data_IF_853084368678
#
_entry.id   IF_853084368678
#
_cell.length_a   1.000
_cell.length_b   1.000
_cell.length_c   1.000
_cell.angle_alpha   90.00
_cell.angle_beta   90.00
_cell.angle_gamma   90.00
#
_symmetry.space_group_name_H-M   'P 1'
#
loop_
_entity.id
_entity.type
_entity.pdbx_description
1 polymer ?
#
# COMPACT_ATOMS: atom_id res chain seq x y z
N UNK A 1 57.81 23.46 -4.82
CA UNK A 1 56.95 24.82 -4.94
C UNK A 1 55.51 24.84 -4.74
N UNK A 2 55.34 25.26 -3.29
CA UNK A 2 55.28 26.54 -2.97
C UNK A 2 53.87 27.27 -3.50
N UNK A 3 53.01 27.39 -2.61
CA UNK A 3 52.45 28.10 -1.51
C UNK A 3 51.30 27.84 -0.60
N UNK A 4 51.11 27.40 0.14
CA UNK A 4 49.63 28.29 1.42
C UNK A 4 49.79 29.89 1.16
N UNK A 5 48.49 30.23 1.49
CA UNK A 5 48.68 30.89 2.91
C UNK A 5 46.90 30.45 3.71
N UNK A 6 47.42 30.62 4.91
CA UNK A 6 46.27 30.76 6.27
C UNK A 6 45.69 32.07 6.36
N UNK A 7 44.96 32.10 6.35
CA UNK A 7 44.45 32.98 7.54
C UNK A 7 43.22 32.65 8.72
N UNK A 8 43.94 32.92 9.75
CA UNK A 8 42.83 32.89 11.23
C UNK A 8 41.89 33.59 11.78
N UNK A 9 41.56 33.20 12.96
CA UNK A 9 40.29 33.42 13.43
C UNK A 9 40.04 35.13 14.28
N UNK A 10 38.72 35.41 14.40
CA UNK A 10 38.06 36.46 14.56
C UNK A 10 37.15 36.22 15.65
N UNK A 11 37.71 36.86 16.62
CA UNK A 11 36.72 36.67 18.38
C UNK A 11 35.90 37.87 18.04
N UNK A 12 34.53 37.91 18.46
CA UNK A 12 33.20 38.47 18.88
C UNK A 12 32.75 38.43 19.97
N UNK A 13 32.95 38.79 20.76
CA UNK A 13 32.45 39.23 22.11
C UNK A 13 31.09 40.13 22.68
N UNK A 14 30.02 39.29 23.22
CA UNK A 14 29.47 39.69 24.73
C UNK A 14 28.28 40.76 24.47
N UNK A 15 27.14 40.28 25.18
CA UNK A 15 26.51 40.86 26.44
C UNK A 15 25.08 40.47 26.24
N UNK A 16 24.97 39.81 27.43
CA UNK A 16 23.33 39.66 27.65
C UNK A 16 22.74 41.04 28.33
N UNK A 17 21.16 40.65 28.32
CA UNK A 17 20.55 41.27 29.62
C UNK A 17 19.23 40.52 29.39
N UNK A 18 19.13 40.36 30.38
CA UNK A 18 17.92 39.26 30.85
C UNK A 18 16.61 40.46 31.65
N UNK A 19 15.58 39.69 31.49
CA UNK A 19 14.63 40.42 32.07
C UNK A 19 13.79 39.02 32.74
N UNK A 20 13.77 39.51 34.23
CA UNK A 20 12.56 38.85 35.12
C UNK A 20 11.04 39.01 35.18
N UNK A 21 10.30 37.84 35.33
CA UNK A 21 8.71 37.94 35.30
C UNK A 21 8.23 38.62 36.04
N UNK A 22 7.18 39.71 35.97
CA UNK A 22 6.01 40.06 36.72
C UNK A 22 4.89 39.28 37.27
N UNK A 23 5.10 39.41 38.40
CA UNK A 23 3.74 38.84 39.01
C UNK A 23 2.80 39.34 39.42
N UNK A 24 1.28 39.14 38.60
CA UNK A 24 0.05 39.89 38.96
C UNK A 24 -1.22 38.73 39.83
N UNK A 25 -2.33 39.48 40.79
CA UNK A 25 -2.24 38.63 41.71
C UNK A 25 -3.75 37.30 41.68
N UNK A 26 -4.35 36.63 42.34
CA UNK A 26 -5.09 35.96 42.22
C UNK A 26 -6.76 36.30 42.58
N UNK A 27 -7.44 36.03 41.92
CA UNK A 27 -9.09 35.73 42.42
C UNK A 27 -9.37 34.54 42.94
N UNK A 28 -10.25 34.71 44.19
CA UNK A 28 -10.50 32.97 44.78
C UNK A 28 -11.82 32.53 44.24
N UNK A 29 -12.68 31.70 44.65
CA UNK A 29 -13.16 31.34 43.79
C UNK A 29 -15.19 31.57 44.56
N UNK A 30 -16.18 31.81 43.68
CA UNK A 30 -17.18 31.66 44.24
C UNK A 30 -18.24 31.05 44.03
N UNK A 31 -18.53 30.15 45.23
CA UNK A 31 -19.82 29.07 45.74
C UNK A 31 -21.12 30.12 45.16
N UNK A 32 -22.03 29.16 44.14
CA UNK A 32 -22.87 28.93 44.03
C UNK A 32 -24.04 28.07 43.82
N UNK A 33 -25.10 27.52 44.26
CA UNK A 33 -25.93 26.78 44.82
C UNK A 33 -26.11 25.71 43.44
N UNK A 34 -26.78 24.00 44.31
CA UNK A 34 -26.67 22.92 43.51
C UNK A 34 -28.28 23.32 43.08
N UNK A 35 -28.20 22.41 41.77
CA UNK A 35 -29.57 22.07 41.11
C UNK A 35 -28.92 20.46 40.56
N UNK A 36 -30.56 19.48 41.52
CA UNK A 36 -30.07 18.05 40.91
C UNK A 36 -30.62 17.78 39.79
N UNK A 37 -30.47 16.56 40.04
CA UNK A 37 -30.46 15.43 38.44
C UNK A 37 -31.66 15.75 37.73
N UNK A 38 -31.92 16.24 36.40
CA UNK A 38 -32.83 15.63 35.22
C UNK A 38 -32.68 14.83 34.34
N UNK A 39 -33.36 13.50 34.89
CA UNK A 39 -33.12 12.56 33.57
C UNK A 39 -33.58 12.73 32.02
N UNK A 40 -32.97 13.04 31.53
CA UNK A 40 -33.67 13.20 30.13
C UNK A 40 -33.06 11.72 29.35
N UNK A 41 -33.58 11.46 28.42
CA UNK A 41 -34.01 10.12 27.76
C UNK A 41 -32.59 9.77 26.79
N UNK A 42 -32.06 8.87 26.63
CA UNK A 42 -30.49 8.33 26.45
C UNK A 42 -30.40 8.73 24.90
N UNK A 43 -29.38 9.85 24.93
CA UNK A 43 -28.72 9.84 23.50
C UNK A 43 -27.86 8.68 23.04
N UNK A 44 -28.31 7.58 22.21
CA UNK A 44 -27.06 6.14 21.63
C UNK A 44 -26.04 7.38 21.18
N UNK A 45 -24.73 6.67 21.57
CA UNK A 45 -23.63 7.06 21.28
C UNK A 45 -23.91 6.68 19.79
N UNK A 46 -23.65 7.94 19.19
CA UNK A 46 -22.97 7.75 17.44
C UNK A 46 -21.69 7.15 17.16
N UNK A 47 -21.35 5.88 16.90
CA UNK A 47 -20.41 5.78 16.83
C UNK A 47 -19.56 6.09 15.29
N UNK A 48 -18.68 6.55 15.52
CA UNK A 48 -18.27 7.59 14.37
C UNK A 48 -18.12 6.77 13.40
N UNK A 49 -17.59 6.72 11.94
CA UNK A 49 -17.28 5.53 11.34
C UNK A 49 -15.94 4.98 11.08
N UNK A 50 -16.03 4.25 11.55
CA UNK A 50 -14.66 3.42 11.77
C UNK A 50 -14.64 2.59 12.97
N UNK A 51 -15.50 2.52 13.93
CA UNK A 51 -15.69 1.79 15.15
C UNK A 51 -16.28 0.29 15.08
N UNK A 52 -15.38 -0.21 14.86
CA UNK A 52 -15.61 -1.98 14.72
C UNK A 52 -15.78 -2.58 13.50
N UNK A 53 -15.05 -2.12 12.64
CA UNK A 53 -14.24 -3.10 11.40
C UNK A 53 -13.18 -3.85 11.75
N UNK A 54 -13.77 -4.89 11.68
CA UNK A 54 -12.77 -6.58 11.95
C UNK A 54 -13.16 -7.31 10.87
N UNK A 55 -11.20 -8.06 10.31
CA UNK A 55 -11.76 -8.80 10.12
C UNK A 55 -13.01 -10.11 9.62
N UNK A 56 -13.19 -10.25 10.72
CA UNK A 56 -14.49 -11.15 10.93
C UNK A 56 -16.00 -10.47 9.82
N UNK A 57 -15.99 -8.98 10.97
CA UNK A 57 -17.40 -7.79 9.91
C UNK A 57 -17.48 -7.98 8.89
N UNK A 58 -15.92 -7.80 8.23
CA UNK A 58 -15.77 -7.40 6.73
C UNK A 58 -15.70 -8.48 5.81
N UNK A 59 -15.23 -9.49 6.29
CA UNK A 59 -15.06 -10.91 5.37
C UNK A 59 -16.52 -11.14 4.36
N UNK A 60 -16.20 -11.75 3.60
CA UNK A 60 -17.47 -11.89 2.57
C UNK A 60 -16.52 -13.41 1.15
N UNK A 61 -17.57 -14.06 0.89
CA UNK A 61 -17.35 -14.90 -0.53
C UNK A 61 -18.25 -14.88 -1.24
N UNK A 62 -17.60 -14.90 -2.56
CA UNK A 62 -17.97 -15.15 -3.76
C UNK A 62 -17.71 -16.39 -4.68
N UNK A 63 -18.73 -17.29 -4.78
CA UNK A 63 -18.67 -18.32 -5.39
C UNK A 63 -18.70 -18.01 -7.34
N UNK A 64 -17.28 -18.71 -7.84
CA UNK A 64 -17.27 -18.24 -8.84
C UNK A 64 -16.46 -19.93 -9.46
N UNK A 65 -17.06 -19.91 -10.72
CA UNK A 65 -16.08 -21.27 -12.00
C UNK A 65 -14.66 -21.41 -11.38
N UNK A 66 -14.36 -20.54 -11.06
CA UNK A 66 -12.90 -21.11 -10.57
C UNK A 66 -12.64 -20.93 -9.19
N UNK A 67 -13.94 -21.41 -8.42
CA UNK A 67 -13.40 -21.43 -6.71
C UNK A 67 -13.85 -20.83 -5.71
N UNK A 68 -14.04 -20.35 -4.62
CA UNK A 68 -14.34 -19.76 -3.99
C UNK A 68 -13.08 -18.09 -3.78
N UNK A 69 -13.72 -16.69 -4.41
CA UNK A 69 -12.86 -15.74 -4.13
C UNK A 69 -13.57 -15.15 -2.44
N UNK A 70 -11.92 -14.50 -1.71
CA UNK A 70 -12.89 -14.00 -0.60
C UNK A 70 -12.62 -12.84 -0.71
N UNK A 71 -12.69 -11.80 -0.01
CA UNK A 71 -13.04 -9.99 0.13
C UNK A 71 -13.62 -9.58 1.59
N UNK A 72 -12.97 -8.34 1.38
CA UNK A 72 -12.98 -7.98 2.58
C UNK A 72 -14.35 -6.60 1.87
N UNK A 73 -15.27 -6.03 3.03
CA UNK A 73 -16.36 -5.40 2.13
C UNK A 73 -16.88 -4.17 3.53
N UNK A 74 -16.45 -3.00 3.27
CA UNK A 74 -16.77 -1.70 4.20
C UNK A 74 -17.24 -0.74 3.22
N UNK A 75 -18.03 0.17 3.94
CA UNK A 75 -18.92 1.32 2.86
C UNK A 75 -19.51 1.23 2.31
N UNK A 76 -20.54 2.27 1.20
CA UNK A 76 -21.62 1.91 0.73
C UNK A 76 -21.85 2.82 -0.52
N UNK A 77 -20.36 3.84 -0.46
CA UNK A 77 -20.22 4.75 -1.37
C UNK A 77 -20.25 4.09 -2.95
N UNK A 78 -19.28 4.80 -3.54
CA UNK A 78 -19.07 4.39 -5.09
C UNK A 78 -17.41 3.03 -4.65
N UNK A 79 -17.82 2.27 -5.90
CA UNK A 79 -17.14 1.33 -5.80
C UNK A 79 -15.55 1.22 -5.65
N UNK A 80 -14.56 0.90 -4.73
CA UNK A 80 -13.23 0.94 -4.66
C UNK A 80 -13.07 -0.50 -4.55
N UNK A 81 -11.79 -1.19 -5.75
CA UNK A 81 -10.99 -2.07 -5.75
C UNK A 81 -9.76 -1.89 -5.06
N UNK A 82 -9.31 -2.93 -4.15
CA UNK A 82 -8.51 -2.49 -3.27
C UNK A 82 -7.18 -3.75 -3.79
N UNK A 83 -6.58 -3.57 -4.38
CA UNK A 83 -5.90 -5.06 -4.59
C UNK A 83 -4.24 -4.84 -3.88
N UNK A 84 -3.58 -6.24 -3.05
CA UNK A 84 -2.91 -6.10 -2.45
C UNK A 84 -1.93 -6.55 -3.11
N UNK A 85 -0.38 -6.29 -2.70
CA UNK A 85 0.99 -6.99 -3.05
C UNK A 85 1.45 -8.71 -3.06
N UNK A 86 2.53 -8.88 -3.22
CA UNK A 86 3.05 -10.60 -3.03
C UNK A 86 3.86 -10.63 -2.39
N UNK A 87 4.19 -10.39 -0.97
CA UNK A 87 5.25 -10.87 -0.44
C UNK A 87 4.88 -11.90 0.81
N UNK A 88 5.74 -12.32 1.24
CA UNK A 88 5.58 -13.48 2.55
C UNK A 88 4.41 -13.04 3.11
N UNK A 89 3.42 -14.03 3.38
CA UNK A 89 2.56 -13.69 4.63
C UNK A 89 1.49 -12.44 3.97
N UNK A 90 1.67 -11.90 2.99
CA UNK A 90 0.70 -10.82 2.73
C UNK A 90 -1.21 -11.55 2.70
N UNK A 91 -1.97 -10.69 2.86
CA UNK A 91 -3.51 -10.78 2.87
C UNK A 91 -4.05 -9.18 1.89
N UNK A 92 -4.58 -9.41 1.84
CA UNK A 92 -5.69 -8.06 1.33
C UNK A 92 -5.92 -7.28 2.73
N UNK A 93 -6.33 -8.32 3.91
CA UNK A 93 -6.83 -7.08 5.11
C UNK A 93 -5.45 -6.78 5.86
N UNK A 94 -4.47 -7.37 5.57
CA UNK A 94 -3.36 -7.10 6.61
C UNK A 94 -2.65 -5.83 5.49
N UNK A 95 -2.74 -5.78 4.46
CA UNK A 95 -2.44 -4.69 3.14
C UNK A 95 -3.15 -3.24 3.74
N UNK A 96 -4.68 -3.56 4.07
CA UNK A 96 -5.52 -2.47 3.85
C UNK A 96 -6.20 -2.27 5.63
N UNK A 97 -5.91 -2.95 5.86
CA UNK A 97 -7.01 -2.99 7.58
C UNK A 97 -6.76 -1.36 8.43
N UNK A 98 -5.64 -0.82 8.20
CA UNK A 98 -5.48 0.87 8.90
C UNK A 98 -5.98 1.73 7.84
N UNK A 99 -6.78 1.47 6.53
CA UNK A 99 -6.85 2.54 5.69
C UNK A 99 -8.48 2.33 5.52
N UNK A 100 -8.96 0.98 5.72
CA UNK A 100 -10.54 0.76 5.12
C UNK A 100 -11.40 1.95 6.25
N UNK A 101 -11.06 2.15 7.29
CA UNK A 101 -12.44 3.19 7.97
C UNK A 101 -12.46 4.08 7.37
N UNK A 102 -11.06 5.06 7.06
CA UNK A 102 -10.73 6.46 6.31
C UNK A 102 -11.53 6.46 4.61
N UNK A 103 -11.49 5.02 3.86
CA UNK A 103 -11.86 5.17 2.25
C UNK A 103 -13.51 4.61 2.65
N UNK A 104 -14.05 3.90 3.73
CA UNK A 104 -15.46 3.00 4.14
C UNK A 104 -16.19 4.34 4.27
N UNK A 105 -15.91 5.30 4.65
CA UNK A 105 -16.38 6.66 4.77
C UNK A 105 -17.13 7.39 3.82
N UNK A 106 -16.35 7.19 2.15
CA UNK A 106 -16.64 7.53 1.25
C UNK A 106 -16.71 7.00 0.17
N UNK A 107 -16.39 5.40 0.56
CA UNK A 107 -16.38 4.62 -1.02
C UNK A 107 -16.79 3.28 -0.25
N UNK A 108 -17.49 2.29 -1.20
CA UNK A 108 -17.88 1.03 -1.02
C UNK A 108 -16.04 -0.08 -1.10
N UNK A 109 -15.52 0.06 -0.13
CA UNK A 109 -14.38 -0.72 -0.36
C UNK A 109 -14.58 -1.98 -0.11
N UNK A 110 -14.05 -2.79 -1.25
CA UNK A 110 -13.56 -4.33 -1.74
C UNK A 110 -12.33 -4.42 -1.74
N UNK A 111 -11.77 -5.39 -0.77
CA UNK A 111 -10.37 -5.64 -0.74
C UNK A 111 -10.27 -7.28 -1.03
N UNK A 112 -9.57 -7.44 -2.29
CA UNK A 112 -9.73 -8.50 -2.38
C UNK A 112 -8.65 -9.69 -2.06
N UNK A 113 -8.85 -10.60 -1.52
CA UNK A 113 -7.94 -11.45 -1.21
C UNK A 113 -7.51 -12.51 -2.27
N UNK A 114 -6.23 -12.24 -3.37
CA UNK A 114 -6.13 -12.65 -4.07
C UNK A 114 -5.74 -14.22 -4.29
N UNK A 115 -6.07 -15.63 -5.47
CA UNK A 115 -5.64 -16.95 -5.02
C UNK A 115 -4.43 -16.71 -5.32
N UNK A 116 -4.19 -18.22 -4.13
CA UNK A 116 -2.75 -18.66 -4.28
C UNK A 116 -1.94 -17.51 -2.83
N UNK A 117 -2.56 -17.21 -2.24
CA UNK A 117 -2.43 -16.27 -1.03
C UNK A 117 -2.71 -16.81 0.47
N UNK A 118 -3.43 -17.77 0.24
CA UNK A 118 -4.07 -18.44 1.60
C UNK A 118 -5.52 -17.88 2.17
N UNK A 119 -5.81 -17.05 1.70
CA UNK A 119 -7.39 -17.12 2.30
C UNK A 119 -8.44 -17.37 0.56
N UNK A 120 -8.17 -16.50 -0.39
CA UNK A 120 -9.06 -17.14 -1.13
C UNK A 120 -8.80 -18.62 -1.79
N UNK A 121 -9.68 -19.77 -2.42
CA UNK A 121 -9.40 -20.54 -3.50
C UNK A 121 -8.14 -20.75 -3.73
N UNK A 122 -6.98 -21.70 -3.82
CA UNK A 122 -6.16 -21.29 -4.91
C UNK A 122 -6.32 -21.89 -6.38
N UNK A 123 -5.54 -21.19 -7.05
CA UNK A 123 -5.79 -21.64 -8.86
C UNK A 123 -4.70 -22.52 -8.95
N UNK A 124 -4.61 -23.66 -10.00
CA UNK A 124 -3.57 -24.41 -10.54
C UNK A 124 -2.79 -23.21 -11.56
N UNK A 125 -3.20 -21.87 -11.78
CA UNK A 125 -2.53 -21.38 -12.66
C UNK A 125 -1.23 -20.06 -11.79
N UNK A 126 -0.10 -20.09 -12.54
CA UNK A 126 0.43 -19.00 -11.98
C UNK A 126 -0.05 -17.40 -10.88
N UNK A 127 0.08 -16.86 -9.63
CA UNK A 127 -0.68 -16.30 -9.16
C UNK A 127 -0.95 -15.18 -10.10
N UNK A 128 0.42 -14.34 -10.53
CA UNK A 128 0.11 -13.71 -11.28
C UNK A 128 -0.48 -13.09 -12.33
N UNK A 129 -0.78 -14.55 -13.35
CA UNK A 129 -1.55 -14.65 -14.59
C UNK A 129 -2.77 -14.91 -14.14
N UNK A 130 -3.49 -15.27 -12.75
CA UNK A 130 -5.08 -15.52 -12.35
C UNK A 130 -5.38 -14.30 -11.81
N UNK A 131 -4.53 -13.49 -11.56
CA UNK A 131 -5.05 -12.42 -10.71
C UNK A 131 -5.72 -11.52 -11.40
N UNK A 132 -5.63 -10.95 -12.59
CA UNK A 132 -6.86 -9.92 -13.25
C UNK A 132 -7.86 -10.38 -13.74
N UNK A 133 -7.88 -11.74 -14.38
CA UNK A 133 -9.10 -12.51 -14.01
C UNK A 133 -10.23 -11.92 -13.00
N UNK A 134 -9.10 -12.70 -11.36
CA UNK A 134 -9.84 -13.01 -10.24
C UNK A 134 -10.76 -11.43 -9.79
N UNK A 135 -9.53 -10.54 -10.40
CA UNK A 135 -10.03 -8.91 -9.74
C UNK A 135 -11.62 -8.83 -10.46
N UNK A 136 -11.41 -9.06 -11.98
CA UNK A 136 -12.73 -9.23 -12.81
C UNK A 136 -13.98 -9.75 -12.66
N UNK A 137 -13.68 -11.16 -12.21
CA UNK A 137 -14.97 -12.19 -11.70
C UNK A 137 -15.45 -11.38 -10.27
N UNK A 138 -14.33 -11.14 -9.34
CA UNK A 138 -15.23 -10.26 -8.29
C UNK A 138 -16.33 -9.15 -8.83
N UNK A 139 -15.80 -8.17 -9.62
CA UNK A 139 -16.91 -7.08 -9.70
C UNK A 139 -17.90 -7.71 -10.42
N UNK A 140 -17.77 -8.65 -11.35
CA UNK A 140 -18.83 -9.25 -12.19
C UNK A 140 -19.94 -10.02 -11.40
N UNK A 141 -19.31 -10.70 -10.21
CA UNK A 141 -19.90 -11.77 -9.42
C UNK A 141 -20.64 -10.27 -8.07
N UNK A 142 -20.65 -9.21 -8.13
CA UNK A 142 -21.06 -8.22 -6.94
C UNK A 142 -22.09 -7.15 -8.22
N UNK A 143 -22.22 -7.66 -9.58
CA UNK A 143 -23.09 -6.25 -10.54
C UNK A 143 -21.98 -5.07 -10.49
N UNK A 144 -20.79 -4.88 -10.66
CA UNK A 144 -20.15 -3.19 -10.62
C UNK A 144 -19.25 -3.42 -12.11
N UNK A 145 -19.85 -2.71 -12.80
CA UNK A 145 -19.26 -2.60 -14.01
C UNK A 145 -18.34 -1.65 -14.22
N UNK A 146 -18.38 -0.35 -12.94
CA UNK A 146 -16.76 -0.06 -13.15
C UNK A 146 -16.49 0.88 -11.54
N UNK A 147 -15.36 0.79 -11.38
CA UNK A 147 -14.63 0.65 -9.78
C UNK A 147 -13.45 1.76 -9.81
N UNK A 148 -13.23 2.38 -8.81
CA UNK A 148 -11.87 3.13 -8.57
C UNK A 148 -11.19 1.78 -8.38
N UNK A 149 -9.92 1.62 -8.44
CA UNK A 149 -8.69 0.62 -8.07
C UNK A 149 -7.26 1.62 -7.68
N UNK A 150 -7.28 0.86 -6.18
CA UNK A 150 -6.12 0.85 -5.18
C UNK A 150 -5.09 -0.24 -5.60
N UNK A 151 -3.98 -0.47 -6.00
CA UNK A 151 -3.18 -1.68 -6.02
C UNK A 151 -1.86 -1.56 -5.46
N UNK A 152 -1.54 -2.14 -4.42
CA UNK A 152 -0.04 -2.11 -4.04
C UNK A 152 0.68 -3.22 -4.67
N UNK A 153 2.29 -2.54 -4.77
CA UNK A 153 3.30 -3.74 -6.15
C UNK A 153 2.60 -4.53 -6.61
N UNK A 154 2.61 -5.66 -6.80
CA UNK A 154 1.87 -6.58 -7.58
C UNK A 154 0.56 -6.33 -7.93
N UNK A 155 -0.75 -5.98 -7.06
CA UNK A 155 -1.71 -5.20 -6.99
C UNK A 155 -1.81 -4.19 -7.98
N UNK A 156 -0.84 -2.88 -8.18
CA UNK A 156 -0.55 -1.98 -8.83
C UNK A 156 -0.23 -2.21 -10.63
N UNK A 157 0.50 -3.73 -10.40
CA UNK A 157 0.68 -4.34 -11.89
C UNK A 157 -0.89 -4.74 -12.60
N UNK A 158 -1.47 -5.33 -11.69
CA UNK A 158 -2.70 -6.39 -11.81
C UNK A 158 -3.83 -5.11 -12.37
N UNK A 159 -4.27 -4.06 -11.63
CA UNK A 159 -4.72 -2.91 -11.67
C UNK A 159 -4.19 -2.10 -13.29
N UNK A 160 -3.13 -1.73 -13.12
CA UNK A 160 -3.25 -1.52 -14.78
C UNK A 160 -3.15 -2.67 -15.75
N UNK A 161 -2.90 -3.47 -15.80
CA UNK A 161 -3.16 -4.80 -16.41
C UNK A 161 -4.94 -5.02 -17.12
N UNK A 162 -6.06 -4.49 -15.82
CA UNK A 162 -7.13 -4.64 -16.20
C UNK A 162 -7.55 -3.26 -17.10
N UNK A 163 -6.67 -2.30 -16.33
CA UNK A 163 -7.49 -1.11 -16.79
C UNK A 163 -6.84 -1.05 -18.88
N UNK A 164 -5.89 -1.65 -18.90
CA UNK A 164 -5.38 -1.76 -20.56
C UNK A 164 -6.19 -2.66 -20.89
N UNK A 165 -6.43 -3.77 -21.10
CA UNK A 165 -6.87 -4.88 -20.89
C UNK A 165 -8.29 -4.44 -21.42
N UNK A 166 -9.44 -3.51 -20.33
CA UNK A 166 -10.64 -3.67 -20.44
C UNK A 166 -11.06 -2.16 -19.88
N UNK A 167 -10.72 -1.05 -20.49
CA UNK A 167 -10.53 0.59 -19.63
C UNK A 167 -11.87 0.99 -19.04
N UNK A 168 -13.08 0.51 -19.58
CA UNK A 168 -14.55 0.44 -19.02
C UNK A 168 -14.49 0.00 -17.61
N UNK A 169 -13.48 -0.81 -17.25
CA UNK A 169 -13.62 -1.39 -16.19
C UNK A 169 -12.92 -0.19 -14.70
N UNK A 170 -11.88 0.33 -15.42
CA UNK A 170 -11.38 1.35 -14.02
C UNK A 170 -11.65 2.41 -14.35
N UNK A 171 -12.40 3.56 -13.41
CA UNK A 171 -12.64 4.87 -13.23
C UNK A 171 -11.52 5.66 -13.13
N UNK A 172 -10.62 5.58 -11.76
CA UNK A 172 -9.09 6.09 -11.66
C UNK A 172 -8.43 4.84 -11.15
N UNK A 173 -7.24 4.81 -11.42
CA UNK A 173 -6.28 3.79 -10.82
C UNK A 173 -5.48 4.85 -9.81
N UNK A 174 -4.95 4.12 -8.48
CA UNK A 174 -3.79 4.31 -7.62
C UNK A 174 -3.12 3.53 -7.79
N UNK A 175 -1.52 3.77 -7.27
CA UNK A 175 -0.61 2.64 -7.93
C UNK A 175 0.56 3.07 -6.48
N UNK A 176 0.77 1.81 -5.63
CA UNK A 176 1.63 1.87 -4.73
C UNK A 176 2.49 1.28 -4.98
N UNK A 177 3.38 2.05 -5.33
CA UNK A 177 4.96 0.83 -5.81
C UNK A 177 4.81 0.21 -6.51
N UNK A 178 5.95 -0.69 -7.31
CA UNK A 178 5.72 -2.04 -8.03
C UNK A 178 5.81 -1.81 -9.86
N UNK A 179 4.90 -1.25 -10.10
CA UNK A 179 4.42 -0.52 -11.71
C UNK A 179 5.61 0.35 -11.48
N UNK A 180 6.68 -0.65 -12.92
CA UNK A 180 7.58 0.22 -13.86
C UNK A 180 8.89 -0.81 -14.23
N UNK A 181 9.84 -0.08 -14.04
CA UNK A 181 11.65 -0.81 -14.20
C UNK A 181 12.31 -0.13 -13.81
N UNK A 182 13.16 -0.86 -13.38
CA UNK A 182 14.59 -0.30 -13.04
C UNK A 182 15.55 0.42 -13.86
N UNK A 183 16.12 1.97 -14.18
CA UNK A 183 16.63 2.06 -14.36
C UNK A 183 18.35 2.57 -14.28
N UNK A 184 18.17 3.12 -12.95
CA UNK A 184 19.94 2.81 -12.78
C UNK A 184 19.78 2.17 -11.65
N UNK A 185 18.94 1.96 -10.88
CA UNK A 185 18.99 0.79 -9.66
C UNK A 185 19.39 -0.51 -9.89
N UNK A 186 20.18 -1.36 -9.39
CA UNK A 186 20.19 -2.84 -10.14
C UNK A 186 19.07 -4.03 -9.78
N UNK A 187 18.81 -4.39 -10.37
CA UNK A 187 17.66 -5.42 -10.52
C UNK A 187 18.34 -6.67 -10.13
N UNK A 188 17.44 -7.82 -9.55
CA UNK A 188 16.63 -7.48 -8.91
C UNK A 188 16.88 -6.41 -7.49
N UNK A 189 15.48 -5.56 -6.95
CA UNK A 189 16.08 -4.52 -5.54
C UNK A 189 16.70 -5.61 -4.45
N UNK A 190 17.08 -5.17 -3.59
CA UNK A 190 17.40 -5.51 -2.20
C UNK A 190 15.96 -6.76 -1.81
N UNK A 191 14.82 -5.99 -1.55
CA UNK A 191 13.40 -6.68 -0.62
C UNK A 191 13.34 -7.81 -2.10
N UNK A 192 13.47 -7.74 -3.25
CA UNK A 192 13.26 -8.95 -3.94
C UNK A 192 14.45 -10.42 -3.84
N UNK A 193 15.47 -9.92 -3.50
CA UNK A 193 16.76 -10.89 -3.17
C UNK A 193 16.28 -11.22 -2.13
N UNK A 194 16.12 -10.82 -0.60
CA UNK A 194 15.67 -11.25 0.69
C UNK A 194 14.33 -11.86 0.14
N UNK A 195 13.67 -12.07 -0.74
CA UNK A 195 12.59 -12.48 -0.79
C UNK A 195 12.06 -13.71 -1.22
N UNK A 196 13.37 -13.65 -2.43
CA UNK A 196 13.70 -15.50 -2.60
C UNK A 196 14.62 -15.98 -1.94
N UNK A 197 15.77 -15.12 -1.45
CA UNK A 197 16.31 -16.12 -0.18
C UNK A 197 15.34 -16.94 1.01
N UNK A 198 14.13 -15.82 1.64
CA UNK A 198 13.12 -16.58 2.08
C UNK A 198 12.29 -17.67 1.44
N UNK A 199 11.98 -17.75 0.39
CA UNK A 199 11.51 -18.63 -0.14
C UNK A 199 12.22 -20.23 -0.82
N UNK A 200 12.94 -19.81 -1.29
CA UNK A 200 13.95 -20.64 -0.80
C UNK A 200 14.36 -21.76 0.13
N UNK A 201 14.61 -20.81 1.50
CA UNK A 201 15.14 -20.98 2.64
C UNK A 201 13.86 -20.50 3.57
N UNK A 202 12.95 -20.96 3.72
CA UNK A 202 12.17 -20.49 4.92
C UNK A 202 11.74 -20.35 6.29
N UNK A 203 13.15 -19.36 6.64
CA UNK A 203 13.67 -19.02 8.10
C UNK A 203 12.82 -17.65 8.93
N UNK A 204 12.79 -18.01 10.29
CA UNK A 204 12.20 -16.90 10.82
C UNK A 204 13.32 -15.77 10.69
N UNK A 205 13.93 -15.58 10.72
CA UNK A 205 15.15 -14.94 10.45
C UNK A 205 15.16 -14.00 8.91
N UNK A 206 15.34 -15.01 8.16
CA UNK A 206 14.94 -14.65 6.59
C UNK A 206 13.69 -14.20 6.49
N UNK A 207 12.56 -14.00 7.22
CA UNK A 207 11.54 -13.33 7.02
C UNK A 207 11.84 -11.87 7.40
N UNK A 208 11.99 -12.09 8.79
CA UNK A 208 12.27 -10.55 9.79
C UNK A 208 13.67 -9.99 8.52
N UNK A 209 14.34 -10.30 7.98
CA UNK A 209 15.41 -9.42 7.30
C UNK A 209 14.17 -9.06 6.43
N UNK A 210 13.49 -9.65 5.76
CA UNK A 210 12.98 -9.22 4.34
C UNK A 210 12.03 -8.34 5.04
N UNK A 211 11.27 -8.42 5.86
CA UNK A 211 10.38 -7.05 6.79
C UNK A 211 10.87 -5.88 6.51
N UNK A 212 12.18 -6.03 7.22
CA UNK A 212 12.66 -4.82 7.27
C UNK A 212 13.21 -4.10 5.84
N UNK A 213 13.36 -4.68 5.06
CA UNK A 213 13.77 -3.98 3.59
C UNK A 213 12.06 -3.66 3.39
N UNK A 214 11.51 -3.91 3.75
CA UNK A 214 9.41 -2.94 3.17
C UNK A 214 9.83 -1.57 3.79
N UNK A 215 10.41 -1.64 4.74
CA UNK A 215 10.03 -0.33 5.43
C UNK A 215 11.37 0.61 5.51
N UNK A 216 11.18 2.01 5.67
CA UNK A 216 11.85 2.71 6.23
C UNK A 216 12.49 2.56 8.23
N UNK A 217 11.30 2.54 9.03
CA UNK A 217 11.36 2.38 10.22
C UNK A 217 11.52 1.36 10.56
N UNK A 218 12.66 0.70 11.26
CA UNK A 218 12.79 -1.05 11.46
C UNK A 218 11.40 -1.18 12.71
N UNK A 219 11.19 -0.19 13.58
CA UNK A 219 9.95 -0.06 14.50
C UNK A 219 8.81 -0.65 13.90
N UNK A 220 8.23 -0.80 12.71
CA UNK A 220 6.78 -1.34 12.36
C UNK A 220 7.35 -2.51 12.05
N UNK A 221 8.47 -3.56 12.13
CA UNK A 221 8.48 -4.32 12.38
C UNK A 221 8.43 -5.54 13.89
N UNK A 222 7.01 -5.51 14.10
CA UNK A 222 6.72 -5.64 15.39
C UNK A 222 6.90 -7.68 15.66
N UNK A 223 6.63 -7.58 16.55
CA UNK A 223 6.63 -9.39 17.03
C UNK A 223 5.54 -9.93 16.40
N UNK A 224 4.50 -8.99 16.87
CA UNK A 224 2.96 -9.49 16.06
C UNK A 224 2.77 -9.98 14.73
N UNK A 225 3.51 -8.43 14.27
CA UNK A 225 3.63 -8.31 12.58
C UNK A 225 4.34 -9.73 12.18
N UNK A 226 5.28 -10.43 12.71
CA UNK A 226 6.34 -11.03 12.47
C UNK A 226 5.44 -12.52 12.64
N UNK A 227 4.72 -12.82 13.57
CA UNK A 227 4.02 -14.07 13.88
C UNK A 227 2.96 -14.11 12.97
N UNK A 228 2.14 -12.89 12.62
CA UNK A 228 1.12 -13.28 11.47
C UNK A 228 1.40 -13.49 9.93
N UNK A 229 2.28 -13.15 10.11
CA UNK A 229 2.73 -13.02 8.57
C UNK A 229 3.42 -15.08 8.33
N UNK A 230 4.74 -15.12 9.40
CA UNK A 230 5.33 -16.39 9.70
C UNK A 230 4.03 -17.71 9.34
N UNK A 231 3.00 -17.82 9.82
CA UNK A 231 2.14 -18.83 10.05
C UNK A 231 1.58 -19.29 8.49
N UNK A 232 0.97 -17.40 7.92
CA UNK A 232 0.49 -17.45 6.09
C UNK A 232 2.07 -18.22 5.67
N UNK A 233 3.15 -17.19 5.89
CA UNK A 233 3.97 -17.43 4.45
C UNK A 233 4.41 -19.15 4.43
N UNK A 234 4.50 -20.00 5.83
CA UNK A 234 5.03 -21.32 5.78
C UNK A 234 4.17 -22.19 5.41
N UNK A 235 3.06 -21.88 5.51
CA UNK A 235 1.88 -22.27 4.52
C UNK A 235 1.94 -22.94 3.20
N UNK A 236 1.84 -24.42 3.19
CA UNK A 236 2.62 -25.18 1.80
C UNK A 236 2.41 -24.50 0.87
N UNK A 237 0.98 -24.53 0.70
CA UNK A 237 0.38 -23.86 -0.53
C UNK A 237 0.78 -22.53 -1.11
N UNK A 238 0.80 -21.66 -0.13
CA UNK A 238 0.79 -20.08 -0.17
C UNK A 238 2.60 -20.17 -0.66
N UNK A 239 3.18 -21.00 0.22
CA UNK A 239 4.76 -21.20 0.14
C UNK A 239 4.87 -21.90 -1.48
N UNK A 240 4.34 -22.74 -1.78
CA UNK A 240 4.96 -23.08 -3.22
C UNK A 240 4.06 -22.47 -4.34
N UNK A 241 3.16 -21.65 -3.76
CA UNK A 241 2.82 -19.96 -5.34
C UNK A 241 4.01 -19.39 -4.81
N UNK A 242 3.72 -18.99 -3.55
CA UNK A 242 5.47 -17.60 -3.41
C UNK A 242 6.65 -18.15 -4.75
N UNK A 243 6.95 -19.24 -4.32
CA UNK A 243 7.95 -20.04 -4.67
C UNK A 243 8.19 -19.94 -6.93
N UNK A 244 6.18 -20.37 -7.13
CA UNK A 244 6.34 -20.16 -8.46
C UNK A 244 6.58 -18.57 -9.18
N UNK A 245 6.53 -17.59 -7.88
CA UNK A 245 6.85 -15.92 -8.24
C UNK A 245 7.95 -15.72 -8.19
N UNK A 246 8.99 -16.24 -7.46
CA UNK A 246 10.09 -15.47 -6.67
C UNK A 246 11.03 -16.45 -6.41
N UNK A 247 10.70 -17.72 -6.50
CA UNK A 247 12.49 -19.02 -6.49
C UNK A 247 12.85 -18.84 -7.48
N UNK A 248 14.63 -19.03 -7.31
CA UNK A 248 15.28 -18.79 -8.24
C UNK A 248 15.34 -19.35 -9.90
N UNK A 249 14.38 -20.34 -9.92
CA UNK A 249 14.08 -21.15 -11.62
C UNK A 249 13.14 -19.77 -12.01
N UNK A 250 12.19 -19.28 -10.91
CA UNK A 250 11.03 -18.08 -11.53
C UNK A 250 12.00 -16.55 -12.12
N UNK A 251 13.05 -16.12 -11.34
CA UNK A 251 13.69 -15.21 -11.36
C UNK A 251 14.61 -15.41 -12.74
N UNK A 252 15.08 -16.92 -13.15
CA UNK A 252 16.37 -17.09 -14.04
C UNK A 252 15.01 -16.89 -15.65
N UNK A 253 13.62 -17.67 -15.32
CA UNK A 253 12.68 -17.50 -16.70
C UNK A 253 12.13 -15.70 -17.20
N UNK A 254 12.10 -14.97 -15.77
CA UNK A 254 11.58 -14.41 -16.07
C UNK A 254 13.03 -13.23 -16.66
N UNK A 255 14.14 -13.55 -16.76
CA UNK A 255 15.67 -13.40 -17.47
C UNK A 255 15.45 -13.44 -18.52
N UNK A 256 15.22 -14.36 -18.38
CA UNK A 256 15.55 -15.26 -20.09
C UNK A 256 14.28 -14.92 -21.23
N UNK A 257 13.07 -14.58 -20.27
CA UNK A 257 11.89 -13.85 -20.81
C UNK A 257 12.22 -12.34 -21.58
N UNK A 258 13.05 -11.57 -20.55
CA UNK A 258 13.38 -10.27 -20.54
C UNK A 258 14.13 -10.00 -21.82
N UNK A 259 15.19 -11.04 -22.24
CA UNK A 259 15.55 -11.16 -23.79
C UNK A 259 14.87 -11.25 -25.08
N UNK A 260 13.86 -11.75 -25.07
CA UNK A 260 12.44 -11.94 -25.92
C UNK A 260 12.53 -10.78 -26.72
N UNK A 261 12.02 -10.72 -27.96
CA UNK A 261 11.42 -9.55 -28.71
C UNK A 261 10.03 -9.49 -28.36
N UNK A 262 9.46 -10.01 -27.21
CA UNK A 262 8.38 -9.44 -26.94
C UNK A 262 8.27 -8.59 -26.16
N UNK A 263 7.25 -7.27 -26.47
CA UNK A 263 7.53 -5.76 -25.31
C UNK A 263 7.05 -6.42 -24.21
N UNK A 264 7.89 -5.52 -23.36
CA UNK A 264 8.07 -5.60 -21.81
C UNK A 264 6.41 -5.32 -21.59
N UNK A 265 5.83 -5.62 -20.41
CA UNK A 265 4.18 -4.91 -19.97
C UNK A 265 4.42 -3.62 -20.04
N UNK A 266 5.69 -3.39 -19.14
CA UNK A 266 5.79 -1.38 -19.23
C UNK A 266 6.03 -0.57 -20.39
N UNK A 267 6.10 -1.27 -21.79
CA UNK A 267 5.98 -0.91 -23.00
C UNK A 267 4.43 -0.19 -23.43
N UNK A 268 3.16 -1.22 -22.83
CA UNK A 268 2.08 -1.05 -22.81
C UNK A 268 1.55 0.32 -22.24
N UNK A 269 2.00 0.45 -21.15
CA UNK A 269 1.53 1.46 -20.49
C UNK A 269 0.88 2.52 -20.86
N UNK A 270 1.48 3.20 -22.14
CA UNK A 270 0.50 4.36 -22.82
C UNK A 270 -0.67 4.14 -23.30
N UNK A 271 -1.41 3.14 -23.55
CA UNK A 271 -2.11 2.54 -23.26
C UNK A 271 -3.49 2.50 -21.95
N UNK A 272 -3.08 2.95 -21.02
CA UNK A 272 -3.84 3.09 -19.76
C UNK A 272 -4.38 4.48 -20.21
N UNK A 273 -5.97 4.72 -20.02
CA UNK A 273 -6.98 5.91 -20.36
C UNK A 273 -7.08 6.07 -18.96
N UNK A 274 -7.54 5.19 -18.19
CA UNK A 274 -7.98 5.58 -16.55
C UNK A 274 -6.89 6.94 -16.01
N UNK A 275 -7.39 7.95 -15.64
CA UNK A 275 -6.56 8.98 -14.81
C UNK A 275 -5.66 7.99 -13.40
N UNK A 276 -4.34 8.54 -13.05
CA UNK A 276 -3.52 7.34 -12.67
C UNK A 276 -2.82 8.48 -11.87
N UNK A 277 -2.84 8.23 -10.33
CA UNK A 277 -2.18 8.70 -9.18
C UNK A 277 -0.73 7.47 -8.85
N UNK A 278 0.77 7.81 -8.80
CA UNK A 278 1.42 6.98 -8.70
C UNK A 278 1.96 6.87 -7.21
N UNK A 279 2.06 6.19 -6.47
CA UNK A 279 2.02 6.89 -5.12
C UNK A 279 3.64 5.82 -4.55
N UNK A 280 4.12 6.87 -4.03
CA UNK A 280 6.09 5.64 -4.13
C UNK A 280 6.85 6.31 -2.61
N UNK A 281 7.10 5.34 -1.52
CA UNK A 281 8.40 5.28 -1.06
C UNK A 281 9.59 6.51 -1.53
N UNK A 282 10.05 6.70 -1.26
CA UNK A 282 11.53 8.18 -1.59
C UNK A 282 12.51 6.61 -1.47
N UNK A 283 12.26 5.83 -0.05
CA UNK A 283 13.43 4.77 0.63
C UNK A 283 13.34 3.79 0.56
N UNK A 284 12.14 3.02 -0.28
CA UNK A 284 11.69 1.80 -1.58
C UNK A 284 12.97 1.38 -1.60
N UNK A 285 13.09 -0.40 -0.86
CA UNK A 285 14.31 -1.45 -1.57
C UNK A 285 13.86 -2.40 -2.16
N UNK A 286 12.29 -1.97 -2.16
CA UNK A 286 11.91 -3.69 -3.10
C UNK A 286 11.68 -2.70 -4.47
N UNK A 287 11.29 -1.59 -4.57
CA UNK A 287 10.97 -1.28 -6.25
C UNK A 287 11.48 0.10 -5.93
N UNK A 288 13.14 0.13 -5.81
CA UNK A 288 13.69 1.77 -6.11
C UNK A 288 13.03 2.16 -6.84
N UNK A 289 12.90 3.62 -6.55
CA UNK A 289 12.02 4.68 -7.07
C UNK A 289 12.47 5.54 -8.19
N UNK A 290 13.43 5.00 -8.57
CA UNK A 290 13.46 5.35 -10.44
C UNK A 290 12.60 4.40 -11.40
N UNK A 291 12.26 3.34 -10.47
CA UNK A 291 11.17 2.28 -11.48
C UNK A 291 9.66 3.00 -11.94
N UNK A 292 9.83 4.66 -10.40
CA UNK A 292 8.57 5.35 -10.86
C UNK A 292 8.34 6.03 -12.28
N UNK A 293 9.77 6.00 -12.84
CA UNK A 293 10.21 7.44 -14.12
C UNK A 293 9.43 6.95 -15.05
N UNK A 294 9.58 5.63 -15.51
CA UNK A 294 8.77 5.07 -16.53
C UNK A 294 7.16 5.20 -17.18
N UNK A 295 6.76 4.43 -15.58
CA UNK A 295 5.36 4.72 -15.97
C UNK A 295 4.70 6.17 -15.46
N UNK A 296 5.17 6.86 -15.11
CA UNK A 296 4.99 8.39 -14.49
C UNK A 296 4.63 9.23 -16.25
N UNK A 297 6.42 8.77 -17.12
CA UNK A 297 6.40 9.60 -18.54
C UNK A 297 5.86 8.90 -19.56
N UNK A 298 5.14 7.05 -19.38
CA UNK A 298 4.53 6.65 -20.23
C UNK A 298 3.02 7.03 -20.05
N UNK A 299 2.73 6.68 -19.23
CA UNK A 299 0.92 7.01 -18.67
C UNK A 299 0.57 8.18 -18.98
N UNK A 300 -0.08 8.78 -19.75
CA UNK A 300 -0.97 9.81 -20.04
C UNK A 300 -1.61 10.79 -19.04
N UNK A 301 -1.22 11.52 -18.84
CA UNK A 301 -2.10 12.00 -17.11
C UNK A 301 -1.80 11.85 -16.44
N UNK A 302 -0.34 10.72 -16.16
CA UNK A 302 -0.02 10.13 -14.55
C UNK A 302 0.43 11.48 -13.54
N UNK A 303 0.43 11.27 -12.89
CA UNK A 303 0.81 12.14 -11.26
C UNK A 303 1.66 11.27 -10.80
N UNK A 304 2.46 11.74 -9.98
CA UNK A 304 3.44 11.06 -9.17
C UNK A 304 3.63 11.83 -7.41
N UNK A 305 3.47 11.07 -6.82
CA UNK A 305 3.84 11.53 -5.60
C UNK A 305 4.51 10.52 -4.59
N UNK A 306 5.68 11.33 -4.09
CA UNK A 306 7.01 11.00 -3.40
C UNK A 306 6.61 11.09 -2.24
N UNK A 307 6.76 10.32 -1.17
CA UNK A 307 6.53 10.13 0.52
C UNK A 307 8.01 9.90 1.07
N UNK A 308 8.60 11.45 1.56
CA UNK A 308 9.78 11.36 2.42
C UNK A 308 9.74 10.08 3.37
N UNK A 309 10.83 9.48 4.29
CA UNK A 309 11.23 8.66 5.21
C UNK A 309 10.32 7.54 5.17
N UNK A 310 10.02 6.56 3.99
CA UNK A 310 9.15 5.73 3.23
C UNK A 310 10.01 4.42 2.85
N UNK A 311 9.61 3.47 3.20
CA UNK A 311 10.03 2.19 2.23
C UNK A 311 8.57 2.18 1.54
N UNK A 312 8.61 0.73 1.09
CA UNK A 312 7.35 0.21 0.03
C UNK A 312 6.17 0.11 0.42
N UNK A 313 5.61 0.28 1.95
CA UNK A 313 4.36 0.22 2.53
C UNK A 313 3.89 1.58 2.37
N UNK A 314 3.96 2.69 1.51
CA UNK A 314 3.32 4.10 1.52
C UNK A 314 2.47 4.16 2.54
N UNK A 315 1.14 3.46 2.18
CA UNK A 315 -0.27 3.12 2.94
C UNK A 315 -0.61 3.05 4.59
N UNK A 316 0.97 2.18 4.78
CA UNK A 316 1.56 2.65 6.55
C UNK A 316 2.00 3.20 7.13
N UNK A 317 2.74 3.22 6.42
CA UNK A 317 4.39 4.49 6.88
C UNK A 317 3.66 5.74 6.93
N UNK A 318 3.61 6.15 6.38
CA UNK A 318 2.72 7.58 5.47
C UNK A 318 1.20 7.70 5.26
N UNK A 319 0.11 6.82 6.57
CA UNK A 319 -0.61 6.28 6.34
C UNK A 319 -1.69 7.99 6.24
N UNK A 320 -1.89 9.16 7.14
CA UNK A 320 -2.36 10.20 7.06
C UNK A 320 -2.08 10.52 5.86
N UNK A 321 -0.92 11.11 5.20
CA UNK A 321 -0.43 11.70 3.91
C UNK A 321 -0.86 11.54 2.61
N UNK A 322 -1.20 10.18 2.89
CA UNK A 322 -1.32 9.10 1.78
C UNK A 322 -3.07 9.13 1.49
N UNK A 323 -3.11 8.58 2.94
CA UNK A 323 -5.00 8.66 2.43
C UNK A 323 -5.44 10.36 2.30
N UNK A 324 -4.63 10.79 2.94
CA UNK A 324 -5.44 12.51 2.35
C UNK A 324 -4.97 12.95 0.77
N UNK A 325 -3.94 12.20 -0.23
CA UNK A 325 -3.82 12.34 -1.06
C UNK A 325 -4.07 11.88 -2.20
N UNK A 326 -4.65 10.00 -1.82
CA UNK A 326 -5.31 9.29 -2.33
C UNK A 326 -7.09 9.91 -2.21
N UNK A 327 -7.63 10.00 -1.15
CA UNK A 327 -9.01 10.68 -1.39
C UNK A 327 -9.03 11.73 -2.08
N UNK A 328 -8.22 13.00 -2.32
CA UNK A 328 -8.02 13.93 -3.22
C UNK A 328 -8.08 13.79 -4.47
N UNK A 329 -7.12 13.00 -4.56
CA UNK A 329 -7.36 12.38 -5.92
C UNK A 329 -8.54 11.86 -6.47
N UNK A 330 -9.02 10.27 -5.57
CA UNK A 330 -10.40 9.71 -5.83
C UNK A 330 -11.95 10.54 -6.13
N UNK A 331 -11.99 11.46 -5.04
CA UNK A 331 -12.95 12.42 -5.21
C UNK A 331 -12.96 13.48 -6.25
N UNK A 332 -11.95 13.95 -6.75
CA UNK A 332 -12.37 15.15 -8.13
C UNK A 332 -13.31 14.58 -8.72
N UNK A 333 -13.40 16.08 -8.83
CA UNK A 333 -14.85 15.62 -10.47
C UNK A 333 -13.93 15.78 -11.97
N UNK A 334 -14.83 15.05 -12.68
CA UNK A 334 -14.42 14.65 -13.87
C UNK A 334 -14.55 15.84 -14.51
N UNK A 335 -13.00 15.72 -15.11
CA UNK A 335 -13.34 16.94 -16.49
C UNK A 335 -14.37 17.15 -17.46
N UNK A 336 -15.05 17.84 -17.87
CA UNK A 336 -16.41 17.95 -18.57
C UNK A 336 -15.52 17.80 -20.16
#
# INVERSE_FOLDING_TARGET
MSTEPSHGPIHGQGHGQGHEPIHGPGQGPIHGPGQGPIHGPGHGQGHGPGQGLSRESTLRELVTDEGVLRYHEAGDGPPLLLLHGSGPGVTGWRNYRGNLAALAGRFRCLVLEFPGFGVSDPTGAHPMAAAPGAALRLLDGLGIERADVIGNSMGGIVGAQVAISDPARVRRLVTIGGLGVNLFSPGPGEGVRLLTEFVEHPTREALVRWLHSMVYDPALVTEEMVEERWAQATDPDTLAASRRMYGRAALTARAAAARSDAPPYWATLHRLRAPTLITWGRDDRVSPLDMALVPMRAIPGAELHVFPDCGHWVMIEQRAAWESAVLAFLTREEAP
#
